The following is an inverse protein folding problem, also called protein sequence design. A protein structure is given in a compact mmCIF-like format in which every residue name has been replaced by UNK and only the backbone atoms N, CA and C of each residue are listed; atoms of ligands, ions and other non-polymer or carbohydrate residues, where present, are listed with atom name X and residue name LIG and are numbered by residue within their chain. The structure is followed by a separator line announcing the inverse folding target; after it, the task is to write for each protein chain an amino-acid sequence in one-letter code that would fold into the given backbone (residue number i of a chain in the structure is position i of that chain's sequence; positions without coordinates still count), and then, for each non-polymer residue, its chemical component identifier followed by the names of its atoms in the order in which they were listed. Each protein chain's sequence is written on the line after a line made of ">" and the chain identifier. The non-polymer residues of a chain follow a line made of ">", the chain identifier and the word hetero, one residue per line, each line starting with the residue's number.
data_IF_724380447168
#
_entry.id   IF_724380447168
#
_cell.length_a   1.000
_cell.length_b   1.000
_cell.length_c   1.000
_cell.angle_alpha   90.00
_cell.angle_beta   90.00
_cell.angle_gamma   90.00
#
_symmetry.space_group_name_H-M   'P 1'
#
loop_
_entity.id
_entity.type
_entity.pdbx_description
1 polymer ?
#
# COMPACT_ATOMS: atom_id res chain seq x y z
N UNK A 1 16.39 -30.55 -6.48
CA UNK A 1 15.24 -29.68 -6.97
C UNK A 1 15.29 -28.26 -6.45
N UNK A 2 15.37 -27.45 -7.22
CA UNK A 2 15.01 -25.86 -6.73
C UNK A 2 13.55 -25.95 -6.69
N UNK A 3 13.14 -25.63 -5.32
CA UNK A 3 11.50 -25.09 -4.89
C UNK A 3 11.39 -23.87 -5.20
N UNK A 4 11.32 -23.15 -6.30
CA UNK A 4 10.63 -22.31 -6.45
C UNK A 4 9.36 -21.81 -5.84
N UNK A 5 9.47 -21.50 -4.29
CA UNK A 5 8.26 -21.12 -3.43
C UNK A 5 7.72 -19.74 -4.27
N UNK A 6 6.83 -19.37 -5.14
CA UNK A 6 6.16 -17.90 -5.32
C UNK A 6 5.51 -17.28 -4.37
N UNK A 7 6.52 -16.53 -3.37
CA UNK A 7 5.59 -15.75 -2.46
C UNK A 7 4.20 -14.79 -2.79
N UNK A 8 3.02 -15.17 -2.43
CA UNK A 8 2.11 -14.51 -2.31
C UNK A 8 2.52 -12.86 -1.75
N UNK A 9 2.77 -11.94 -2.12
CA UNK A 9 2.92 -10.61 -1.67
C UNK A 9 1.24 -10.12 -0.92
N UNK A 10 0.32 -10.06 -1.82
CA UNK A 10 -0.89 -9.75 -1.85
C UNK A 10 -1.30 -9.97 -0.47
N UNK A 11 -1.37 -11.07 -0.07
CA UNK A 11 -1.74 -12.15 1.44
C UNK A 11 -1.54 -11.68 2.64
N UNK A 12 0.01 -10.63 2.50
CA UNK A 12 0.76 -9.91 3.54
C UNK A 12 -0.16 -8.58 3.80
N UNK A 13 -0.91 -8.05 2.97
CA UNK A 13 -1.85 -6.38 3.09
C UNK A 13 -3.42 -7.09 3.16
N UNK A 14 -3.71 -6.24 3.81
CA UNK A 14 -5.09 -5.61 4.11
C UNK A 14 -5.80 -6.13 2.96
N UNK A 15 -6.86 -6.89 2.29
CA UNK A 15 -7.78 -7.10 1.49
C UNK A 15 -8.45 -5.89 0.81
N UNK A 16 -8.41 -4.55 1.41
CA UNK A 16 -8.79 -3.32 1.27
C UNK A 16 -7.52 -2.58 0.21
N UNK A 17 -6.31 -2.90 0.50
CA UNK A 17 -5.19 -2.59 -0.42
C UNK A 17 -4.75 -3.54 -0.97
N UNK A 18 -4.46 -3.14 -2.38
CA UNK A 18 -4.35 -3.94 -3.70
C UNK A 18 -2.65 -3.32 -4.11
N UNK A 19 -2.40 -4.27 -4.66
CA UNK A 19 -0.88 -4.46 -5.10
C UNK A 19 -1.17 -4.00 -6.54
N UNK A 20 -0.67 -2.95 -6.88
CA UNK A 20 -0.76 -2.43 -8.85
C UNK A 20 0.21 -3.53 -9.84
N UNK A 21 1.77 -3.16 -8.81
CA UNK A 21 2.76 -3.08 -9.48
C UNK A 21 3.99 -3.91 -8.65
N UNK A 22 4.55 -4.42 -8.86
CA UNK A 22 5.94 -4.64 -8.20
C UNK A 22 7.58 -4.61 -9.11
N UNK A 23 7.79 -3.45 -8.27
CA UNK A 23 8.96 -3.41 -9.37
C UNK A 23 10.56 -3.48 -8.74
N UNK A 24 11.14 -4.66 -9.05
CA UNK A 24 12.45 -4.82 -8.37
C UNK A 24 13.48 -4.56 -9.25
N UNK A 25 14.90 -4.08 -8.48
CA UNK A 25 15.95 -3.51 -8.66
C UNK A 25 17.09 -4.90 -7.90
N UNK A 26 18.29 -4.32 -8.30
CA UNK A 26 19.65 -4.99 -7.40
C UNK A 26 19.17 -4.85 -5.63
N UNK A 27 19.21 -3.68 -5.68
CA UNK A 27 19.35 -2.77 -4.56
C UNK A 27 17.54 -2.55 -3.64
N UNK A 28 16.37 -2.46 -4.62
CA UNK A 28 15.32 -1.94 -3.68
C UNK A 28 14.18 -2.68 -4.50
N UNK A 29 13.15 -2.98 -3.65
CA UNK A 29 12.17 -3.47 -4.15
C UNK A 29 10.88 -2.53 -3.69
N UNK A 30 10.29 -1.56 -4.80
CA UNK A 30 9.25 -0.71 -5.24
C UNK A 30 7.68 -1.63 -5.03
N UNK A 31 7.14 -1.64 -3.78
CA UNK A 31 5.73 -2.50 -3.94
C UNK A 31 4.49 -0.40 -4.55
N UNK A 32 3.60 -1.06 -5.61
CA UNK A 32 3.11 0.25 -5.87
C UNK A 32 1.55 -0.45 -5.24
N UNK A 33 0.85 0.46 -4.40
CA UNK A 33 -0.21 -0.13 -3.54
C UNK A 33 -1.30 1.06 -3.67
N UNK A 34 -2.96 0.73 -3.92
CA UNK A 34 -4.09 1.45 -4.30
C UNK A 34 -5.22 0.74 -2.91
N UNK A 35 -5.47 2.12 -2.09
CA UNK A 35 -6.90 1.52 -1.66
C UNK A 35 -7.76 1.36 -2.30
N UNK A 36 -8.33 0.42 -2.11
CA UNK A 36 -10.03 0.46 -2.74
C UNK A 36 -11.48 0.22 -1.79
N UNK A 37 -10.92 0.90 -0.54
CA UNK A 37 -11.76 0.65 0.57
C UNK A 37 -12.62 2.07 0.06
N UNK A 38 -13.85 1.80 -0.43
CA UNK A 38 -15.17 2.56 -0.53
C UNK A 38 -15.60 3.37 1.19
N UNK A 39 -15.15 2.44 2.30
CA UNK A 39 -16.01 3.15 3.54
C UNK A 39 -14.41 3.72 4.58
N UNK A 40 -13.98 4.61 4.45
CA UNK A 40 -13.07 5.29 4.82
C UNK A 40 -13.84 6.08 6.21
N UNK A 41 -13.18 5.36 7.58
CA UNK A 41 -13.64 6.19 8.90
C UNK A 41 -12.21 7.42 9.48
N UNK A 42 -12.90 8.59 9.42
CA UNK A 42 -11.92 9.26 10.34
C UNK A 42 -11.22 8.68 11.40
N UNK A 43 -10.40 8.37 12.01
CA UNK A 43 -9.73 8.29 13.34
C UNK A 43 -9.75 9.04 13.95
N UNK A 44 -9.66 10.55 14.05
CA UNK A 44 -9.84 11.82 14.31
C UNK A 44 -11.28 11.92 14.98
N UNK A 45 -12.56 11.95 14.39
CA UNK A 45 -13.89 12.07 15.04
C UNK A 45 -14.83 11.23 14.15
N UNK A 46 -14.72 10.13 14.06
CA UNK A 46 -15.20 9.00 14.01
C UNK A 46 -16.44 9.24 12.51
N UNK A 47 -16.43 10.32 11.75
CA UNK A 47 -17.15 10.75 10.26
C UNK A 47 -16.76 9.61 9.67
N UNK A 48 -17.82 9.13 8.40
CA UNK A 48 -17.29 8.46 7.36
C UNK A 48 -16.91 9.56 6.35
N UNK A 49 -15.89 9.22 5.57
CA UNK A 49 -14.90 10.07 4.70
C UNK A 49 -15.63 9.40 3.21
N UNK A 50 -16.90 10.51 3.26
CA UNK A 50 -17.49 10.04 1.57
C UNK A 50 -16.90 11.42 0.73
N UNK A 51 -16.14 12.50 0.98
CA UNK A 51 -15.84 12.91 -0.16
C UNK A 51 -14.10 13.26 -0.45
N UNK A 52 -13.50 12.63 -1.38
CA UNK A 52 -12.64 12.48 -1.84
C UNK A 52 -12.10 14.41 -1.76
N UNK A 53 -11.06 14.33 -0.51
CA UNK A 53 -10.55 16.22 -1.31
C UNK A 53 -9.42 16.09 -2.29
N UNK A 54 -8.56 15.05 -2.26
CA UNK A 54 -7.85 14.76 -3.22
C UNK A 54 -6.32 13.34 -2.74
N UNK A 55 -5.98 13.34 -3.67
CA UNK A 55 -4.80 12.23 -3.55
C UNK A 55 -3.87 12.78 -3.35
N UNK A 56 -2.79 12.21 -2.11
CA UNK A 56 -1.23 12.45 -1.66
C UNK A 56 -0.55 11.41 -1.98
N UNK A 57 0.59 11.12 -2.75
CA UNK A 57 1.54 9.97 -2.65
C UNK A 57 2.42 9.91 -1.91
N UNK A 58 2.57 8.58 -0.94
CA UNK A 58 3.78 8.35 0.26
C UNK A 58 4.19 7.16 -0.08
N UNK A 59 5.67 7.26 -0.05
CA UNK A 59 6.38 6.53 0.32
C UNK A 59 6.81 6.01 1.98
N UNK A 60 6.47 4.95 1.99
CA UNK A 60 6.64 4.65 3.46
C UNK A 60 8.27 3.45 3.16
N UNK A 61 9.12 3.35 3.90
CA UNK A 61 10.18 2.47 3.81
C UNK A 61 9.94 1.27 4.69
N UNK A 62 10.35 0.25 4.57
CA UNK A 62 9.91 -0.85 5.15
C UNK A 62 11.08 -1.20 5.65
N UNK A 63 10.69 -2.91 6.56
CA UNK A 63 11.95 -3.53 6.67
C UNK A 63 12.21 -4.73 4.97
N UNK A 64 13.70 -5.03 5.35
CA UNK A 64 14.81 -5.11 3.78
C UNK A 64 13.93 -6.68 3.61
N UNK A 65 13.25 -6.85 2.32
CA UNK A 65 12.55 -8.06 1.98
C UNK A 65 14.04 -8.44 0.75
N UNK A 66 13.99 -9.91 1.26
CA UNK A 66 16.04 -10.32 0.78
C UNK A 66 17.04 -9.73 0.92
N UNK A 67 17.21 -8.20 1.78
CA UNK A 67 18.19 -7.67 1.97
C UNK A 67 18.19 -6.19 1.03
N UNK A 68 16.80 -6.22 0.30
CA UNK A 68 16.58 -5.11 -0.72
C UNK A 68 16.40 -4.13 0.59
N UNK A 69 15.93 -2.77 0.14
CA UNK A 69 15.57 -2.02 0.74
C UNK A 69 13.91 -2.20 0.18
N UNK A 70 13.08 -2.44 0.58
CA UNK A 70 11.12 -1.67 0.51
C UNK A 70 10.72 -0.74 0.54
N UNK A 71 10.47 -0.37 -0.36
CA UNK A 71 9.47 1.14 -0.58
C UNK A 71 7.80 0.60 -1.09
N UNK A 72 7.12 0.53 0.11
CA UNK A 72 5.41 0.84 -0.23
C UNK A 72 4.97 2.58 -0.64
N UNK A 73 5.22 2.03 -2.20
CA UNK A 73 4.49 3.35 -2.77
C UNK A 73 2.79 3.83 -2.78
N UNK A 74 2.26 4.17 -2.35
CA UNK A 74 0.76 4.38 -1.98
C UNK A 74 0.16 5.43 -2.19
N UNK A 75 -0.90 5.79 -3.11
CA UNK A 75 -1.60 6.58 -3.37
C UNK A 75 -3.21 6.72 -2.75
N UNK A 76 -2.84 7.31 -1.61
CA UNK A 76 -3.71 7.88 -0.39
C UNK A 76 -5.06 8.80 -0.65
N UNK A 77 -6.14 8.44 -0.48
CA UNK A 77 -6.85 9.61 -0.68
C UNK A 77 -7.01 10.38 0.49
N UNK A 78 -7.10 11.80 0.22
CA UNK A 78 -7.37 12.82 1.63
C UNK A 78 -8.65 13.12 1.59
N UNK A 79 -9.06 13.19 2.81
CA UNK A 79 -11.07 13.23 3.15
C UNK A 79 -11.03 14.23 3.84
N UNK A 80 -11.92 15.44 3.65
CA UNK A 80 -12.37 16.15 4.84
C UNK A 80 -13.56 15.98 5.57
N UNK A 81 -13.31 15.83 7.03
CA UNK A 81 -14.39 15.84 8.26
C UNK A 81 -15.44 17.06 7.71
N UNK A 82 -16.80 16.48 7.65
CA UNK A 82 -17.65 17.47 7.91
C UNK A 82 -17.65 18.25 9.10
#
# INVERSE_FOLDING_TARGET
>A
MSTTSSLDLQSFYPADLKILDVEETDDEIIIRMHSVSNNCTCHKCGAPLIKHHGSHHRKAQDLPILGKRVTLDMQIFDYNCS
#
